data_IF_812564541524
#
_entry.id   IF_812564541524
#
_cell.length_a   1.000
_cell.length_b   1.000
_cell.length_c   1.000
_cell.angle_alpha   90.00
_cell.angle_beta   90.00
_cell.angle_gamma   90.00
#
_symmetry.space_group_name_H-M   'P 1'
#
loop_
_entity.id
_entity.type
_entity.pdbx_description
1 polymer ?
#
# COMPACT_ATOMS: atom_id res chain seq x y z
N UNK A 1 -21.53 1.34 -35.99
CA UNK A 1 -21.71 2.19 -35.30
C UNK A 1 -22.35 2.24 -33.84
N UNK A 2 -23.42 2.19 -34.12
CA UNK A 2 -24.43 2.35 -32.22
C UNK A 2 -25.05 1.08 -32.43
N UNK A 3 -24.65 -0.20 -32.95
CA UNK A 3 -24.54 -1.92 -32.79
C UNK A 3 -23.26 -1.77 -32.38
N UNK A 4 -22.32 -1.41 -32.60
CA UNK A 4 -20.73 -1.93 -31.95
C UNK A 4 -20.44 -1.55 -30.47
N UNK A 5 -21.10 -0.14 -30.36
CA UNK A 5 -21.11 0.40 -29.03
C UNK A 5 -21.76 -0.41 -27.80
N UNK A 6 -23.28 -0.85 -28.44
CA UNK A 6 -23.98 -1.53 -27.40
C UNK A 6 -23.30 -3.05 -27.15
N UNK A 7 -22.98 -3.73 -28.23
CA UNK A 7 -22.08 -4.56 -27.75
C UNK A 7 -21.18 -5.15 -27.27
N UNK A 8 -20.05 -3.46 -27.34
CA UNK A 8 -18.93 -3.24 -26.42
C UNK A 8 -19.52 -3.14 -24.79
N UNK A 9 -20.41 -2.13 -24.49
CA UNK A 9 -20.99 -2.31 -23.52
C UNK A 9 -21.20 -3.19 -22.71
N UNK A 10 -22.20 -3.77 -23.39
CA UNK A 10 -23.09 -5.28 -22.88
C UNK A 10 -21.51 -6.43 -22.35
N UNK A 11 -20.66 -6.27 -23.36
CA UNK A 11 -19.46 -7.07 -23.05
C UNK A 11 -18.37 -6.51 -22.15
N UNK A 12 -18.16 -5.40 -21.91
CA UNK A 12 -18.04 -4.69 -20.54
C UNK A 12 -18.48 -5.23 -19.41
N UNK A 13 -20.11 -5.36 -19.47
CA UNK A 13 -21.38 -5.31 -18.12
C UNK A 13 -20.89 -6.80 -17.80
N UNK A 14 -20.41 -7.66 -18.64
CA UNK A 14 -21.08 -8.77 -18.60
C UNK A 14 -19.55 -9.80 -17.77
N UNK A 15 -17.97 -8.73 -18.29
CA UNK A 15 -16.58 -9.07 -17.88
C UNK A 15 -17.22 -8.44 -16.04
N UNK A 16 -17.56 -7.26 -16.44
CA UNK A 16 -18.03 -6.47 -14.73
C UNK A 16 -18.27 -7.33 -13.73
N UNK A 17 -19.29 -8.41 -14.06
CA UNK A 17 -20.43 -9.34 -13.65
C UNK A 17 -19.70 -11.11 -13.40
N UNK A 18 -18.68 -11.11 -14.30
CA UNK A 18 -17.62 -12.17 -14.12
C UNK A 18 -17.04 -11.59 -13.08
N UNK A 19 -16.38 -10.41 -13.07
CA UNK A 19 -15.58 -10.14 -11.82
C UNK A 19 -16.41 -9.86 -10.39
N UNK A 20 -17.60 -10.01 -10.21
CA UNK A 20 -18.20 -9.96 -9.20
C UNK A 20 -18.02 -10.93 -8.34
N UNK A 21 -17.70 -12.12 -8.93
CA UNK A 21 -17.33 -13.62 -8.13
C UNK A 21 -15.72 -13.17 -7.48
N UNK A 22 -15.17 -12.49 -7.83
CA UNK A 22 -13.39 -11.90 -7.52
C UNK A 22 -14.22 -11.15 -5.96
N UNK A 23 -14.99 -10.36 -6.32
CA UNK A 23 -15.21 -8.95 -5.58
C UNK A 23 -15.84 -9.75 -4.32
N UNK A 24 -16.49 -10.60 -4.68
CA UNK A 24 -17.69 -11.53 -3.66
C UNK A 24 -16.64 -12.53 -2.95
N UNK A 25 -15.35 -12.73 -2.96
CA UNK A 25 -14.75 -13.82 -2.82
C UNK A 25 -13.76 -13.03 -1.53
N UNK A 26 -13.45 -11.60 -2.60
CA UNK A 26 -12.57 -10.80 -1.40
C UNK A 26 -13.22 -9.96 -0.45
N UNK A 27 -14.29 -10.26 -1.03
CA UNK A 27 -15.38 -9.62 0.57
C UNK A 27 -15.48 -10.30 1.86
N UNK A 28 -15.85 -11.91 1.26
CA UNK A 28 -15.99 -12.89 2.59
C UNK A 28 -14.62 -13.41 3.18
N UNK A 29 -13.31 -13.05 2.37
CA UNK A 29 -12.23 -13.40 2.69
C UNK A 29 -11.82 -12.39 3.83
N UNK A 30 -12.09 -11.17 3.64
CA UNK A 30 -11.87 -9.69 4.73
C UNK A 30 -12.57 -9.87 6.17
N UNK A 31 -14.03 -10.33 5.69
CA UNK A 31 -15.01 -10.44 6.53
C UNK A 31 -14.54 -11.52 7.64
N UNK A 32 -14.49 -12.99 7.24
CA UNK A 32 -13.78 -13.71 7.94
C UNK A 32 -12.43 -13.71 8.57
N UNK A 33 -11.21 -13.56 7.68
CA UNK A 33 -10.20 -13.47 8.37
C UNK A 33 -9.73 -11.87 8.93
N UNK A 34 -10.12 -10.73 8.37
CA UNK A 34 -9.41 -9.83 8.62
C UNK A 34 -10.52 -9.52 9.98
N UNK A 35 -11.64 -9.44 9.84
CA UNK A 35 -12.87 -9.14 10.85
C UNK A 35 -12.66 -10.29 11.85
N UNK A 36 -13.46 -11.29 11.28
CA UNK A 36 -14.05 -12.42 12.71
C UNK A 36 -13.00 -13.03 13.25
N UNK A 37 -12.16 -13.73 12.32
CA UNK A 37 -11.22 -14.37 13.37
C UNK A 37 -10.04 -13.64 14.03
N UNK A 38 -9.82 -12.34 13.49
CA UNK A 38 -8.93 -11.53 13.56
C UNK A 38 -9.52 -10.77 15.13
N UNK A 39 -10.74 -10.27 15.27
CA UNK A 39 -11.22 -9.86 16.56
C UNK A 39 -11.48 -10.93 17.41
N UNK A 40 -11.91 -12.02 17.01
CA UNK A 40 -11.92 -12.76 18.03
C UNK A 40 -10.48 -13.61 18.72
N UNK A 41 -9.57 -13.64 17.74
CA UNK A 41 -8.27 -14.33 18.48
C UNK A 41 -7.23 -13.00 19.29
N UNK A 42 -7.72 -11.59 18.63
CA UNK A 42 -6.75 -10.31 19.27
C UNK A 42 -7.32 -9.93 20.59
N UNK A 43 -9.01 -9.60 20.33
CA UNK A 43 -9.65 -8.62 21.51
C UNK A 43 -10.66 -9.60 22.11
N UNK A 44 -11.53 -10.50 21.60
CA UNK A 44 -12.53 -11.16 22.63
C UNK A 44 -11.85 -12.24 23.01
N UNK A 45 -11.20 -13.29 22.70
CA UNK A 45 -10.50 -14.03 23.90
C UNK A 45 -9.61 -13.46 25.11
N UNK A 46 -8.88 -12.29 24.72
CA UNK A 46 -8.04 -11.73 25.65
C UNK A 46 -8.76 -10.87 26.88
N UNK A 47 -10.00 -11.02 26.84
CA UNK A 47 -10.89 -10.10 27.10
C UNK A 47 -11.86 -10.90 28.00
N UNK A 48 -12.16 -12.14 27.64
CA UNK A 48 -12.92 -13.38 28.33
C UNK A 48 -12.04 -13.95 29.08
N UNK A 49 -11.18 -14.02 28.58
CA UNK A 49 -10.02 -15.00 30.04
C UNK A 49 -8.61 -14.12 30.84
N UNK A 50 -9.45 -13.27 30.81
CA UNK A 50 -8.46 -12.00 31.83
C UNK A 50 -6.90 -12.79 32.11
N UNK A 51 -6.10 -12.62 30.33
CA UNK A 51 -4.61 -12.80 31.50
C UNK A 51 -4.01 -13.31 29.98
N UNK A 52 -2.88 -12.30 29.37
CA UNK A 52 -1.89 -12.79 28.48
C UNK A 52 -0.76 -11.13 28.55
N UNK A 53 0.42 -11.46 27.39
CA UNK A 53 1.21 -10.45 28.17
C UNK A 53 1.10 -9.58 26.90
N UNK A 54 -0.44 -8.98 26.44
CA UNK A 54 -0.32 -8.63 25.64
C UNK A 54 -0.13 -6.94 25.62
N UNK A 55 0.29 -5.94 24.62
CA UNK A 55 0.76 -5.11 24.66
C UNK A 55 -1.31 -4.24 24.87
N UNK A 56 -0.64 -2.89 25.89
CA UNK A 56 -2.08 -2.55 26.01
C UNK A 56 -2.54 -1.34 25.24
N UNK A 57 -3.39 -1.83 24.54
CA UNK A 57 -4.32 -1.26 23.15
C UNK A 57 -5.86 -0.80 23.95
N UNK A 58 -6.30 0.16 23.32
CA UNK A 58 -7.65 0.94 23.75
C UNK A 58 -8.31 0.07 23.77
N UNK A 59 -9.02 -1.20 23.12
CA UNK A 59 -9.43 -2.52 23.27
C UNK A 59 -9.49 -3.20 24.30
N UNK A 60 -8.33 -3.09 25.40
CA UNK A 60 -7.99 -3.43 26.39
C UNK A 60 -7.84 -2.47 28.01
N UNK A 61 -8.28 -1.66 27.38
CA UNK A 61 -8.11 -0.33 28.69
C UNK A 61 -9.47 -0.58 29.58
N UNK A 62 -10.26 -0.95 29.12
CA UNK A 62 -11.60 -1.94 30.36
C UNK A 62 -10.80 -2.95 31.20
N UNK A 63 -9.80 -3.60 31.20
CA UNK A 63 -8.96 -5.02 32.07
C UNK A 63 -8.23 -3.76 32.94
N UNK A 64 -7.58 -2.52 32.85
CA UNK A 64 -6.95 -1.32 33.35
C UNK A 64 -7.71 -0.66 34.28
N UNK A 65 -8.61 0.27 33.66
CA UNK A 65 -9.83 0.94 34.62
C UNK A 65 -10.89 0.23 34.05
N UNK A 66 -11.70 -0.55 34.99
CA UNK A 66 -12.81 -1.25 35.28
C UNK A 66 -13.90 0.24 35.29
N UNK A 67 -13.55 0.98 36.00
CA UNK A 67 -14.60 2.10 36.26
C UNK A 67 -14.85 3.07 35.44
N UNK A 68 -14.52 3.01 34.41
CA UNK A 68 -14.62 3.93 33.02
C UNK A 68 -15.37 3.19 32.38
N UNK A 69 -15.41 2.15 31.98
CA UNK A 69 -16.07 0.98 30.92
C UNK A 69 -15.81 -0.17 31.17
N UNK A 70 -17.42 -0.67 30.78
CA UNK A 70 -17.40 -2.19 30.77
C UNK A 70 -16.96 -3.45 30.14
N UNK A 71 -17.03 -4.35 30.19
CA UNK A 71 -16.15 -5.28 29.76
C UNK A 71 -17.30 -5.63 28.09
N UNK A 72 -18.54 -5.86 28.36
CA UNK A 72 -19.43 -5.81 27.40
C UNK A 72 -19.60 -4.47 26.07
N UNK A 73 -19.25 -3.39 26.75
CA UNK A 73 -19.06 -2.20 26.13
C UNK A 73 -17.60 -2.58 24.89
N UNK A 74 -16.73 -2.61 25.90
CA UNK A 74 -15.29 -2.91 24.95
C UNK A 74 -15.70 -4.03 23.91
N UNK A 75 -16.13 -5.17 24.59
CA UNK A 75 -16.62 -6.16 23.58
C UNK A 75 -17.25 -5.54 21.88
N UNK A 76 -18.41 -4.87 22.05
CA UNK A 76 -19.19 -4.20 20.95
C UNK A 76 -18.22 -3.10 20.26
N UNK A 77 -17.54 -2.71 21.44
CA UNK A 77 -16.87 -1.31 20.50
C UNK A 77 -15.60 -1.78 19.62
N UNK A 78 -14.61 -2.85 20.26
CA UNK A 78 -13.83 -3.69 19.55
C UNK A 78 -14.81 -4.26 18.37
N UNK A 79 -15.65 -4.86 18.51
CA UNK A 79 -16.07 -5.53 16.97
C UNK A 79 -17.12 -4.50 16.08
N UNK A 80 -16.81 -3.28 16.21
CA UNK A 80 -17.83 -1.98 15.98
C UNK A 80 -15.77 -1.55 14.41
N UNK A 81 -15.16 -2.07 15.67
CA UNK A 81 -13.47 -1.42 15.25
C UNK A 81 -13.19 -2.35 13.89
N UNK A 82 -12.98 -3.71 14.20
CA UNK A 82 -12.77 -4.80 13.81
C UNK A 82 -13.74 -4.77 12.42
N UNK A 83 -14.74 -4.49 12.59
CA UNK A 83 -16.09 -4.76 11.50
C UNK A 83 -15.76 -3.34 10.06
N UNK A 84 -15.47 -2.39 10.75
CA UNK A 84 -15.03 -0.92 9.88
C UNK A 84 -13.69 -1.26 9.10
N UNK A 85 -12.22 -1.63 9.89
CA UNK A 85 -10.85 -2.10 9.75
C UNK A 85 -11.62 -3.23 8.16
N UNK A 86 -12.36 -4.44 8.25
CA UNK A 86 -12.24 -5.14 7.67
C UNK A 86 -12.59 -4.84 6.03
N UNK A 87 -14.02 -3.52 6.66
CA UNK A 87 -14.63 -3.04 5.13
C UNK A 87 -13.56 -1.83 4.60
N UNK A 88 -12.30 -1.59 5.24
CA UNK A 88 -11.42 -0.61 4.80
C UNK A 88 -10.72 -1.61 3.90
N UNK A 89 -10.19 -2.48 4.74
CA UNK A 89 -9.58 -3.84 3.91
C UNK A 89 -10.00 -4.61 2.57
N UNK A 90 -11.51 -4.48 2.55
CA UNK A 90 -12.16 -4.90 1.11
C UNK A 90 -11.79 -3.99 0.55
N UNK A 91 -12.21 -2.77 0.64
CA UNK A 91 -11.96 -1.46 -0.10
C UNK A 91 -10.90 -1.96 -0.97
N UNK A 92 -10.05 -1.21 0.20
CA UNK A 92 -8.31 -1.47 -0.51
C UNK A 92 -7.81 -3.02 -1.62
N UNK A 93 -8.35 -3.85 -1.42
CA UNK A 93 -8.46 -5.00 -2.03
C UNK A 93 -9.27 -4.92 -3.32
N UNK A 94 -10.36 -4.52 -3.36
CA UNK A 94 -11.22 -4.22 -4.63
C UNK A 94 -10.57 -3.29 -5.26
N UNK A 95 -9.92 -2.04 -4.74
CA UNK A 95 -8.98 -1.29 -5.77
C UNK A 95 -8.31 -1.34 -6.16
N UNK A 96 -7.20 -2.54 -5.45
CA UNK A 96 -6.07 -3.31 -6.21
C UNK A 96 -6.60 -4.05 -7.42
N UNK A 97 -7.91 -4.59 -7.11
CA UNK A 97 -8.20 -5.79 -8.47
C UNK A 97 -8.54 -4.34 -9.65
N UNK A 98 -9.33 -3.27 -9.26
CA UNK A 98 -9.49 -2.40 -10.19
C UNK A 98 -8.54 -2.07 -10.83
N UNK A 99 -7.82 -1.48 -10.26
CA UNK A 99 -6.16 -1.31 -10.90
C UNK A 99 -5.37 -2.32 -11.52
N UNK A 100 -5.75 -3.57 -11.79
CA UNK A 100 -4.88 -4.49 -12.10
C UNK A 100 -5.84 -4.60 -13.37
N UNK A 101 -7.09 -4.70 -13.37
CA UNK A 101 -8.22 -5.11 -14.56
C UNK A 101 -7.83 -3.82 -15.34
N UNK A 102 -7.46 -2.60 -15.06
CA UNK A 102 -7.70 -1.63 -15.99
C UNK A 102 -6.11 -1.89 -16.49
N UNK A 103 -5.21 -2.02 -15.86
CA UNK A 103 -3.45 -2.41 -16.67
C UNK A 103 -3.75 -3.53 -17.72
N UNK A 104 -4.77 -4.33 -17.20
CA UNK A 104 -4.82 -5.73 -18.26
C UNK A 104 -5.25 -5.09 -19.40
N UNK A 105 -6.88 -4.36 -19.39
CA UNK A 105 -7.06 -4.06 -20.18
C UNK A 105 -6.52 -3.20 -21.27
N UNK A 106 -5.66 -2.28 -20.71
CA UNK A 106 -4.52 -1.50 -21.48
C UNK A 106 -3.89 -2.05 -22.23
N UNK A 107 -3.12 -3.28 -21.58
CA UNK A 107 -2.22 -4.00 -21.97
C UNK A 107 -2.83 -4.99 -23.61
N UNK A 108 -4.27 -5.65 -23.39
CA UNK A 108 -4.60 -6.21 -24.06
C UNK A 108 -4.81 -5.62 -25.56
N UNK A 109 -5.67 -4.07 -25.21
CA UNK A 109 -5.48 -3.30 -26.26
C UNK A 109 -4.16 -3.20 -27.16
N UNK A 110 -3.06 -2.82 -26.25
CA UNK A 110 -1.74 -2.47 -26.90
C UNK A 110 -1.19 -3.49 -27.42
N UNK A 111 -1.55 -4.82 -27.16
CA UNK A 111 -1.33 -5.78 -27.99
C UNK A 111 -1.78 -6.04 -29.19
N UNK A 112 -3.49 -6.04 -29.32
CA UNK A 112 -3.91 -6.07 -30.40
C UNK A 112 -3.85 -5.02 -31.35
N UNK A 113 -3.45 -3.43 -31.70
CA UNK A 113 -3.12 -2.92 -32.36
C UNK A 113 -2.00 -2.57 -32.33
N UNK A 114 -0.71 -3.65 -31.85
CA UNK A 114 0.66 -4.08 -32.44
C UNK A 114 0.68 -4.50 -33.31
N UNK A 115 -0.43 -4.95 -33.84
CA UNK A 115 -0.50 -6.01 -34.94
C UNK A 115 -1.29 -4.94 -36.12
N UNK A 116 -1.47 -4.03 -36.08
CA UNK A 116 -1.69 -3.06 -37.09
C UNK A 116 -0.23 -2.00 -37.88
N UNK A 117 -0.12 -1.71 -38.85
CA UNK A 117 0.92 -1.04 -39.27
C UNK A 117 0.54 0.36 -38.58
N UNK A 118 0.14 0.79 -38.21
CA UNK A 118 -0.01 2.48 -38.27
C UNK A 118 0.56 3.01 -36.74
N UNK A 119 1.59 4.15 -37.54
CA UNK A 119 2.69 4.53 -36.26
C UNK A 119 2.40 5.84 -35.02
N UNK A 120 0.69 6.75 -35.31
CA UNK A 120 0.50 7.55 -34.59
C UNK A 120 -0.98 6.47 -33.57
N UNK A 121 -0.99 5.69 -33.58
CA UNK A 121 -1.95 5.00 -32.15
C UNK A 121 -0.83 4.37 -31.34
N UNK A 122 0.11 4.33 -31.98
CA UNK A 122 1.37 3.82 -31.00
C UNK A 122 1.67 4.88 -29.50
N UNK A 123 1.68 6.26 -29.99
CA UNK A 123 2.27 6.99 -29.41
C UNK A 123 0.92 7.31 -28.76
N UNK A 124 0.08 7.73 -28.65
CA UNK A 124 -1.58 7.58 -27.88
C UNK A 124 -1.85 6.44 -26.91
N UNK A 125 -1.58 5.38 -27.21
CA UNK A 125 -1.13 4.20 -26.16
C UNK A 125 0.09 4.16 -25.60
N UNK A 126 0.87 4.47 -25.12
CA UNK A 126 1.95 4.72 -25.08
C UNK A 126 1.91 6.16 -23.84
N UNK A 127 1.21 7.26 -24.03
CA UNK A 127 0.85 8.15 -23.11
C UNK A 127 0.11 7.78 -22.00
N UNK A 128 -1.33 7.14 -22.60
CA UNK A 128 -2.37 6.26 -21.71
C UNK A 128 -1.77 5.11 -20.81
N UNK A 129 -0.71 4.80 -21.11
CA UNK A 129 0.06 4.00 -20.79
C UNK A 129 1.06 4.24 -19.36
N UNK A 130 1.14 5.46 -19.46
CA UNK A 130 1.89 6.52 -18.96
C UNK A 130 1.26 7.00 -17.79
N UNK A 131 0.63 7.34 -17.86
CA UNK A 131 -0.60 7.86 -17.14
C UNK A 131 -1.25 6.88 -16.34
N UNK A 132 -1.78 5.77 -16.36
CA UNK A 132 -2.26 4.88 -15.56
C UNK A 132 -1.18 4.18 -14.63
N UNK A 133 -0.25 3.95 -15.17
CA UNK A 133 1.28 4.07 -14.41
C UNK A 133 1.89 4.86 -13.49
N UNK A 134 1.24 6.01 -13.57
CA UNK A 134 1.83 7.14 -12.57
C UNK A 134 0.72 7.10 -11.69
N UNK A 135 -1.09 6.56 -11.95
CA UNK A 135 -1.84 6.36 -10.97
C UNK A 135 -1.39 5.07 -10.25
N UNK A 136 -0.88 4.04 -10.82
CA UNK A 136 -0.66 2.96 -9.63
C UNK A 136 0.35 2.96 -9.10
N UNK A 137 1.59 3.89 -9.62
CA UNK A 137 2.78 4.02 -8.56
C UNK A 137 2.20 4.82 -7.31
N UNK A 138 1.27 6.04 -7.32
CA UNK A 138 0.59 6.92 -7.06
C UNK A 138 0.15 6.23 -5.32
N UNK A 139 -0.62 4.98 -5.68
CA UNK A 139 -1.78 3.71 -5.28
C UNK A 139 -0.80 3.25 -4.74
N UNK A 140 -0.02 2.57 -5.19
CA UNK A 140 1.47 2.31 -4.57
C UNK A 140 1.64 2.39 -3.49
N UNK A 141 2.34 3.77 -3.52
CA UNK A 141 3.39 4.68 -2.68
C UNK A 141 2.26 4.78 -1.04
N UNK A 142 1.08 4.86 -1.60
CA UNK A 142 -0.17 5.29 -0.47
C UNK A 142 -0.19 3.70 0.07
N UNK A 143 -0.32 2.48 -0.51
CA UNK A 143 -0.29 1.45 -0.09
C UNK A 143 0.88 0.96 0.99
N UNK A 144 1.61 1.25 0.55
CA UNK A 144 3.05 1.21 1.69
C UNK A 144 3.35 2.03 2.29
N UNK A 145 2.91 3.10 2.61
CA UNK A 145 2.65 4.50 3.55
C UNK A 145 1.85 3.85 4.21
N UNK A 146 0.26 3.63 3.90
CA UNK A 146 -0.36 2.93 5.24
C UNK A 146 0.06 1.25 5.85
N UNK A 147 0.80 0.89 5.24
CA UNK A 147 1.75 -0.50 5.89
C UNK A 147 2.36 -0.33 6.69
N UNK A 148 3.51 0.50 6.16
CA UNK A 148 4.43 1.28 6.96
C UNK A 148 3.88 1.85 8.65
N UNK A 149 2.65 2.25 8.06
CA UNK A 149 2.27 2.95 9.75
C UNK A 149 1.76 2.32 10.34
N UNK A 150 1.31 0.73 10.23
CA UNK A 150 0.47 0.05 10.85
C UNK A 150 1.61 -1.08 11.29
N UNK A 151 2.50 -0.93 10.54
CA UNK A 151 4.02 -2.07 11.23
C UNK A 151 4.43 -0.77 12.24
N UNK A 152 4.44 0.68 12.30
CA UNK A 152 5.12 1.34 12.94
C UNK A 152 4.37 1.67 14.03
N UNK A 153 3.03 1.73 14.38
CA UNK A 153 2.08 1.90 15.37
C UNK A 153 2.24 0.49 16.12
N UNK A 154 2.55 -0.66 15.59
CA UNK A 154 2.79 -1.94 15.93
C UNK A 154 3.76 -2.33 17.22
N UNK A 155 5.00 -1.53 16.12
CA UNK A 155 6.28 -1.73 17.28
C UNK A 155 6.25 -0.44 18.13
N UNK A 156 5.54 0.39 17.81
CA UNK A 156 5.59 1.67 19.17
C UNK A 156 4.93 0.98 20.35
N UNK A 157 3.36 0.24 20.36
CA UNK A 157 2.86 -0.42 21.19
C UNK A 157 3.73 -1.70 22.22
N UNK A 158 4.45 -2.13 21.23
CA UNK A 158 5.13 -3.05 22.41
C UNK A 158 6.52 -2.42 22.71
N UNK A 159 7.06 -1.37 22.27
CA UNK A 159 8.08 -0.23 22.79
C UNK A 159 7.43 0.14 24.26
N UNK A 160 8.41 1.11 25.24
CA UNK A 160 8.56 1.65 26.33
C UNK A 160 8.36 2.69 26.30
N UNK A 161 8.47 3.06 24.79
CA UNK A 161 8.49 4.73 24.93
C UNK A 161 7.65 5.87 25.11
N UNK A 162 7.13 6.84 25.61
CA UNK A 162 6.29 7.51 26.17
C UNK A 162 5.34 7.82 24.69
N UNK A 163 5.92 8.74 24.28
CA UNK A 163 5.25 9.02 22.51
C UNK A 163 6.08 8.32 21.51
N UNK A 164 5.05 8.01 20.28
CA UNK A 164 5.76 7.15 19.12
C UNK A 164 7.08 8.23 18.35
N UNK A 165 6.65 10.21 18.77
CA UNK A 165 7.80 11.11 18.05
C UNK A 165 9.17 10.82 18.67
N UNK A 166 9.05 10.28 20.44
CA UNK A 166 10.08 10.41 21.17
C UNK A 166 10.96 8.88 21.07
N UNK A 167 10.06 7.80 20.44
CA UNK A 167 10.62 6.76 20.38
C UNK A 167 11.55 6.70 19.04
N UNK A 168 10.99 7.36 18.15
CA UNK A 168 11.91 7.68 16.70
C UNK A 168 12.35 8.62 16.74
N UNK A 169 12.90 9.75 17.68
CA UNK A 169 13.54 10.13 17.70
C UNK A 169 14.76 9.98 18.79
N UNK A 170 14.39 9.18 19.39
CA UNK A 170 15.43 8.11 20.49
C UNK A 170 15.96 7.34 19.21
N UNK A 171 15.24 6.05 18.11
CA UNK A 171 16.01 5.28 17.47
C UNK A 171 16.92 6.41 16.28
N UNK A 172 16.77 7.51 16.16
CA UNK A 172 17.54 8.22 15.17
C UNK A 172 18.63 8.37 15.74
N UNK A 173 18.34 9.11 17.08
CA UNK A 173 19.79 9.63 18.09
C UNK A 173 20.71 8.36 18.04
N UNK A 174 20.38 7.11 18.00
CA UNK A 174 21.20 6.19 18.84
C UNK A 174 22.39 5.56 17.76
N UNK A 175 21.94 5.75 16.42
CA UNK A 175 22.91 6.58 15.32
C UNK A 175 24.41 7.08 15.67
N UNK A 176 23.82 8.29 16.37
CA UNK A 176 24.79 9.32 16.19
C UNK A 176 25.81 9.12 17.42
N UNK A 177 25.33 8.55 18.64
CA UNK A 177 25.64 8.25 19.85
C UNK A 177 26.61 6.90 20.25
N UNK A 178 26.55 5.98 19.59
CA UNK A 178 27.31 4.70 19.26
C UNK A 178 26.55 3.31 20.29
N UNK A 179 25.52 4.08 21.33
CA UNK A 179 25.29 3.80 22.51
C UNK A 179 24.68 2.17 21.75
N UNK A 180 25.01 0.88 22.38
CA UNK A 180 24.40 -0.54 21.55
C UNK A 180 23.44 -0.64 22.31
N UNK A 181 22.09 0.71 23.26
CA UNK A 181 21.36 -0.25 23.68
C UNK A 181 20.26 -0.89 22.53
N UNK A 182 20.65 -1.95 22.36
CA UNK A 182 19.76 -3.10 21.37
C UNK A 182 18.74 -3.46 22.18
N UNK A 183 17.85 -2.73 22.11
CA UNK A 183 16.36 -2.81 23.18
C UNK A 183 16.21 -4.63 23.51
N UNK A 184 16.24 -4.86 23.96
CA UNK A 184 16.10 -6.87 24.43
C UNK A 184 14.56 -7.10 24.51
N UNK A 185 13.94 -6.79 23.34
CA UNK A 185 12.61 -6.56 23.32
C UNK A 185 11.87 -7.92 22.36
N UNK A 186 12.92 -9.22 22.23
CA UNK A 186 12.97 -10.33 21.50
C UNK A 186 11.05 -10.80 21.71
N UNK A 187 10.13 -10.89 20.88
CA UNK A 187 9.28 -11.71 21.04
C UNK A 187 7.95 -11.19 21.21
N UNK A 188 7.43 -10.46 20.97
CA UNK A 188 5.80 -10.32 20.75
C UNK A 188 5.43 -9.59 19.09
N UNK A 189 5.13 -10.57 19.04
CA UNK A 189 4.68 -10.65 17.43
C UNK A 189 3.30 -10.33 17.38
N UNK A 190 3.01 -9.21 17.16
CA UNK A 190 1.45 -8.67 17.30
C UNK A 190 1.14 -8.97 15.85
N UNK A 191 -0.32 -9.01 15.62
CA UNK A 191 -1.26 -10.34 14.61
C UNK A 191 -1.23 -8.88 13.19
N UNK A 192 -0.66 -8.00 13.09
CA UNK A 192 -1.19 -6.85 12.44
C UNK A 192 0.16 -6.78 11.31
N UNK A 193 1.30 -7.41 11.78
CA UNK A 193 2.05 -7.72 11.30
C UNK A 193 2.09 -8.61 9.62
N UNK A 194 0.93 -9.58 9.92
CA UNK A 194 0.81 -9.94 8.51
C UNK A 194 -0.36 -9.56 7.74
N UNK A 195 -1.42 -8.82 8.35
CA UNK A 195 -2.08 -7.99 7.50
C UNK A 195 -0.93 -7.14 6.60
N UNK A 196 -0.74 -5.69 7.44
CA UNK A 196 0.62 -5.15 6.40
C UNK A 196 1.49 -5.63 5.31
N UNK A 197 2.00 -6.83 5.90
CA UNK A 197 2.94 -7.88 4.51
C UNK A 197 2.13 -8.20 3.86
N UNK A 198 0.32 -8.24 3.97
CA UNK A 198 -0.06 -8.83 1.90
C UNK A 198 -0.07 -7.35 2.06
N UNK A 199 -1.13 -6.42 2.62
CA UNK A 199 -0.75 -5.17 1.61
C UNK A 199 -0.01 -4.95 1.10
N UNK A 200 1.65 -4.72 1.55
CA UNK A 200 2.73 -4.62 1.05
C UNK A 200 2.95 -5.01 -0.47
N UNK A 201 3.09 -6.68 -0.33
CA UNK A 201 2.50 -7.58 -1.29
C UNK A 201 2.18 -7.47 -2.14
N UNK A 202 0.32 -7.56 -2.46
CA UNK A 202 -0.46 -7.29 -2.80
C UNK A 202 -0.16 -5.74 -3.34
N UNK A 203 -0.07 -4.85 -3.34
CA UNK A 203 0.22 -3.62 -3.55
C UNK A 203 1.27 -3.93 -4.92
N UNK A 204 2.60 -4.14 -4.13
CA UNK A 204 3.72 -3.90 -5.22
C UNK A 204 3.42 -5.15 -6.23
N UNK A 205 2.84 -6.27 -6.32
CA UNK A 205 2.15 -7.49 -7.40
C UNK A 205 1.61 -6.35 -8.45
N UNK A 206 0.87 -5.57 -8.49
CA UNK A 206 -0.01 -4.83 -9.28
C UNK A 206 1.12 -3.87 -9.76
N UNK A 207 2.08 -3.25 -9.05
CA UNK A 207 3.08 -1.71 -9.62
C UNK A 207 4.02 -2.83 -10.25
N UNK A 208 4.24 -4.11 -10.09
CA UNK A 208 5.40 -4.80 -11.09
C UNK A 208 4.57 -5.67 -11.99
N UNK A 209 3.17 -5.92 -12.05
CA UNK A 209 2.24 -6.32 -13.55
C UNK A 209 2.32 -5.34 -14.53
N UNK A 210 1.89 -3.94 -14.17
CA UNK A 210 2.01 -3.06 -14.68
C UNK A 210 3.28 -2.68 -15.24
N UNK A 211 3.96 -2.39 -14.34
CA UNK A 211 5.90 -2.14 -14.81
C UNK A 211 6.15 -3.08 -16.04
N UNK A 212 5.93 -4.54 -16.00
CA UNK A 212 6.50 -5.70 -16.70
C UNK A 212 5.22 -5.70 -17.75
N UNK A 213 3.91 -4.86 -17.66
CA UNK A 213 3.35 -5.58 -19.32
C UNK A 213 3.18 -4.08 -20.32
N UNK A 214 3.40 -2.80 -19.21
CA UNK A 214 3.22 -1.37 -20.03
C UNK A 214 4.82 -1.14 -20.36
N UNK A 215 5.72 -1.31 -19.73
CA UNK A 215 6.73 -0.96 -19.87
C UNK A 215 8.18 -1.28 -21.11
N UNK A 216 7.50 -2.38 -21.77
CA UNK A 216 8.20 -2.88 -22.52
C UNK A 216 8.63 -2.25 -24.05
N UNK A 217 8.13 -0.78 -23.91
CA UNK A 217 9.00 0.07 -25.19
C UNK A 217 10.00 1.02 -24.72
N UNK A 218 11.06 1.33 -25.27
CA UNK A 218 12.31 2.10 -25.02
C UNK A 218 12.19 3.19 -24.29
N UNK A 219 11.45 4.19 -24.75
CA UNK A 219 10.76 5.77 -24.17
C UNK A 219 10.46 5.65 -22.65
N UNK A 220 10.27 4.51 -22.29
CA UNK A 220 9.16 4.09 -20.93
C UNK A 220 10.06 3.88 -19.59
N UNK A 221 11.31 3.12 -19.88
CA UNK A 221 12.59 3.05 -19.07
C UNK A 221 12.78 3.72 -18.04
N UNK A 222 13.30 4.77 -18.34
CA UNK A 222 13.55 5.88 -17.43
C UNK A 222 12.26 5.93 -16.28
N UNK A 223 11.56 6.79 -16.36
CA UNK A 223 10.37 7.53 -15.50
C UNK A 223 9.46 5.98 -15.06
N UNK A 224 9.83 4.65 -15.37
CA UNK A 224 9.65 3.40 -14.62
C UNK A 224 10.73 2.74 -13.78
N UNK A 225 12.06 3.12 -14.03
CA UNK A 225 12.75 3.32 -13.10
C UNK A 225 13.07 3.80 -12.03
N UNK A 226 12.60 5.16 -12.42
CA UNK A 226 12.15 6.07 -10.94
C UNK A 226 11.71 5.78 -10.13
N UNK A 227 10.08 5.26 -10.96
CA UNK A 227 8.86 4.81 -9.73
C UNK A 227 9.56 3.56 -8.81
N UNK A 228 10.33 2.83 -9.72
CA UNK A 228 10.54 1.02 -9.33
C UNK A 228 11.78 1.81 -7.82
N UNK A 229 12.88 2.45 -8.55
CA UNK A 229 13.84 2.54 -7.01
C UNK A 229 12.93 3.00 -5.89
N UNK A 230 11.73 4.31 -5.99
CA UNK A 230 11.05 4.62 -4.81
C UNK A 230 10.12 3.58 -4.18
N UNK A 231 9.86 2.48 -5.20
CA UNK A 231 8.60 1.86 -4.71
C UNK A 231 9.78 0.85 -3.89
N UNK A 232 11.11 0.30 -4.54
CA UNK A 232 12.23 -0.51 -3.56
C UNK A 232 12.44 -0.05 -2.65
N UNK A 233 12.91 1.25 -1.96
CA UNK A 233 13.31 2.01 -1.21
C UNK A 233 12.23 1.91 -0.32
N UNK A 234 10.63 1.96 -0.24
CA UNK A 234 10.00 1.84 0.78
C UNK A 234 9.60 0.95 1.21
N UNK A 235 9.47 -0.06 0.40
CA UNK A 235 9.82 -1.59 0.95
C UNK A 235 10.58 -2.37 1.44
N UNK A 236 12.54 -1.79 1.46
CA UNK A 236 13.09 -2.37 1.69
C UNK A 236 13.45 -1.28 3.36
N UNK A 237 12.67 -0.18 3.58
CA UNK A 237 12.40 0.60 4.66
C UNK A 237 11.65 -0.16 5.45
N UNK A 238 10.42 -0.44 4.65
CA UNK A 238 9.22 -1.33 5.63
C UNK A 238 9.65 -2.29 6.09
N UNK A 239 10.59 -2.71 5.25
CA UNK A 239 10.90 -4.30 5.93
C UNK A 239 12.74 -4.44 7.29
N UNK A 240 12.94 -3.00 7.03
CA UNK A 240 13.97 -3.19 8.07
C UNK A 240 13.03 -2.27 9.21
N UNK A 241 11.98 -1.64 9.28
CA UNK A 241 11.56 -1.36 10.57
C UNK A 241 11.43 -2.48 11.46
N UNK A 242 12.28 -2.05 12.97
CA UNK A 242 12.45 -3.03 13.90
C UNK A 242 13.31 -4.05 13.52
N UNK A 243 14.47 -3.73 12.34
CA UNK A 243 15.32 -4.53 12.53
C UNK A 243 17.10 -4.31 12.98
N UNK A 244 17.38 -2.93 12.59
CA UNK A 244 18.66 -2.07 13.29
C UNK A 244 18.12 -1.15 13.95
N UNK A 245 19.07 -0.34 14.75
CA UNK A 245 19.22 0.76 15.53
C UNK A 245 19.15 1.96 14.58
N UNK A 246 18.28 2.95 14.57
CA UNK A 246 18.57 3.77 13.39
C UNK A 246 17.62 3.43 12.00
N UNK A 247 16.72 2.45 11.98
CA UNK A 247 16.18 2.14 10.97
C UNK A 247 14.98 3.42 10.70
N UNK A 248 14.77 4.47 11.73
CA UNK A 248 13.60 5.63 11.66
C UNK A 248 14.65 6.76 10.95
N UNK A 249 15.77 6.97 10.72
CA UNK A 249 16.31 7.56 9.80
C UNK A 249 16.39 7.43 7.97
N UNK A 250 16.55 5.93 7.84
CA UNK A 250 16.07 5.55 6.48
C UNK A 250 14.42 5.68 6.27
N UNK A 251 13.63 5.57 6.90
CA UNK A 251 12.42 5.23 7.25
C UNK A 251 12.38 6.73 6.83
N UNK A 252 12.35 8.16 7.20
CA UNK A 252 12.07 9.19 7.28
C UNK A 252 12.13 9.75 6.14
N UNK A 253 13.68 9.62 5.33
CA UNK A 253 14.15 9.77 4.36
C UNK A 253 13.18 8.77 2.94
N UNK A 254 12.94 7.40 3.71
CA UNK A 254 12.18 6.87 2.22
C UNK A 254 10.68 7.39 2.20
N UNK A 255 9.88 8.15 3.42
CA UNK A 255 8.91 9.04 3.41
C UNK A 255 9.05 10.05 2.96
N UNK A 256 9.59 10.88 3.02
CA UNK A 256 9.99 11.97 2.04
C UNK A 256 10.05 12.10 0.83
N UNK A 257 10.90 11.16 0.37
CA UNK A 257 11.20 10.98 -0.93
C UNK A 257 9.89 10.47 -1.69
N UNK A 258 9.29 9.38 -1.19
CA UNK A 258 8.05 9.20 -1.48
C UNK A 258 6.53 9.99 -1.78
N UNK A 259 7.03 11.18 -0.74
CA UNK A 259 5.62 12.48 -0.59
C UNK A 259 6.30 13.19 -1.80
N UNK A 260 7.12 13.15 -2.08
CA UNK A 260 7.90 14.08 -3.57
C UNK A 260 7.08 13.39 -4.37
N UNK A 261 7.72 11.86 -4.85
CA UNK A 261 7.28 11.31 -5.47
C UNK A 261 5.48 10.99 -5.88
N UNK A 262 4.90 11.34 -4.84
CA UNK A 262 2.98 11.51 -4.80
C UNK A 262 3.06 12.88 -5.68
N UNK A 263 3.76 13.76 -5.80
CA UNK A 263 3.08 15.10 -6.35
C UNK A 263 3.94 15.43 -8.02
N UNK A 264 4.83 14.91 -7.81
CA UNK A 264 5.86 14.60 -9.51
C UNK A 264 6.48 13.11 -9.50
N UNK A 265 5.63 12.45 -10.02
CA UNK A 265 5.64 10.50 -10.37
C UNK A 265 6.92 10.87 -11.23
N UNK A 266 7.48 12.08 -12.38
CA UNK A 266 8.49 12.03 -12.99
C UNK A 266 9.70 12.35 -12.61
N UNK A 267 9.99 12.84 -11.34
CA UNK A 267 10.64 13.54 -10.40
C UNK A 267 11.74 14.56 -11.80
N UNK A 268 10.72 15.37 -12.13
CA UNK A 268 11.02 16.57 -13.07
C UNK A 268 11.66 15.77 -14.27
N UNK A 269 10.34 16.16 -15.23
CA UNK A 269 10.91 15.82 -16.72
C UNK A 269 11.84 17.52 -16.70
N UNK A 270 13.19 17.26 -16.35
CA UNK A 270 13.79 18.07 -16.50
C UNK A 270 13.64 19.14 -18.04
N UNK A 271 14.01 19.88 -18.02
CA UNK A 271 13.10 21.33 -19.00
C UNK A 271 13.83 21.16 -20.02
N UNK A 272 14.72 20.25 -20.81
CA UNK A 272 15.82 20.25 -21.31
C UNK A 272 14.76 20.63 -22.90
N UNK A 273 13.84 20.47 -23.48
CA UNK A 273 13.41 20.04 -24.71
C UNK A 273 12.64 21.50 -24.89
N UNK A 274 12.87 22.61 -24.20
CA UNK A 274 12.18 24.01 -24.52
C UNK A 274 13.84 25.17 -24.92
N UNK A 275 14.86 24.52 -24.44
CA UNK A 275 15.89 25.59 -24.83
C UNK A 275 16.61 25.04 -26.40
N UNK A 276 15.94 24.34 -27.12
CA UNK A 276 16.63 24.03 -28.61
C UNK A 276 15.96 24.53 -30.04
N UNK A 277 14.75 24.66 -29.32
CA UNK A 277 14.38 24.84 -31.01
C UNK A 277 14.32 26.82 -31.22
N UNK A 278 14.95 27.40 -30.62
CA UNK A 278 15.05 28.57 -31.00
C UNK A 278 16.54 29.47 -31.35
N UNK A 279 17.07 28.48 -32.30
CA UNK A 279 18.47 28.57 -33.00
C UNK A 279 18.84 28.37 -34.54
N UNK A 280 17.35 28.32 -35.11
CA UNK A 280 17.19 28.44 -36.50
C UNK A 280 16.47 29.33 -37.26
N UNK A 281 16.85 30.38 -37.48
CA UNK A 281 16.45 31.54 -38.58
C UNK A 281 17.71 32.55 -38.01
N UNK A 282 18.51 32.53 -39.26
CA UNK A 282 19.22 32.83 -39.89
C UNK A 282 20.25 31.98 -41.07
#
# INVERSE_FOLDING_TARGET
AQGDQVESDDAWLRNVDASSYTYWSVFLICLLFAGLFQWIGVSLIPLMKGGGNYAMDWGKIALVRPEVISVPETVVFTGLAYLYMCLVFYLFFAGLILLYTVVHDLWRIGDGLKKLPHVDYQQELNEAGLTVMRGVFRCTVLGVLVAIWMKVQSSYLASSGENIVVWLVGDMSSMFQGRDDVSTGFRYRMPTHYSSLLIVISTCFVFLYGSIRLGVGGRFHAPLWKMSAVVALLVVSYLLIDAFAGFSTLLAISVLVALYGLFDPGLGRWRASELGNNQSVS
#
